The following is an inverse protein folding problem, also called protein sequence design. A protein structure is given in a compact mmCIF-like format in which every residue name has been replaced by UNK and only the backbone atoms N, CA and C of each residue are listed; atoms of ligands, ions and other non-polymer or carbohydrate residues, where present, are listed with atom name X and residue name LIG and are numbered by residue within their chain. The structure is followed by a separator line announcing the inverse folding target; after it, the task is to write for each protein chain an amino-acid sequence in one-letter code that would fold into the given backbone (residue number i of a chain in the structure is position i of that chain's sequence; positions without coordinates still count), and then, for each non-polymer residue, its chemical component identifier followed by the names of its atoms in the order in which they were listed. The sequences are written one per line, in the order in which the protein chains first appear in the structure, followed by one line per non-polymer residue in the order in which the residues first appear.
data_IF_628560195764
#
_entry.id   IF_628560195764
#
_cell.length_a   1.000
_cell.length_b   1.000
_cell.length_c   1.000
_cell.angle_alpha   90.00
_cell.angle_beta   90.00
_cell.angle_gamma   90.00
#
_symmetry.space_group_name_H-M   'P 1'
#
loop_
_entity.id
_entity.type
_entity.pdbx_description
1 polymer ?
#
# COMPACT_ATOMS: atom_id res chain seq x y z
N UNK A 1 -6.67 -4.75 -14.66
CA UNK A 1 -6.80 -4.16 -13.24
C UNK A 1 -7.05 -2.98 -13.80
N UNK A 2 -7.73 -1.89 -13.29
CA UNK A 2 -8.09 -0.41 -13.59
C UNK A 2 -7.33 0.14 -11.94
N UNK A 3 -6.70 0.27 -12.19
CA UNK A 3 -6.07 0.78 -10.92
C UNK A 3 -6.60 2.30 -10.44
N UNK A 4 -7.30 3.23 -11.54
CA UNK A 4 -7.99 4.72 -11.14
C UNK A 4 -9.20 4.15 -9.89
N UNK A 5 -9.59 2.91 -10.07
CA UNK A 5 -10.68 2.02 -9.08
C UNK A 5 -9.72 2.42 -7.61
N UNK A 6 -8.59 2.18 -7.66
CA UNK A 6 -8.19 2.78 -6.05
C UNK A 6 -7.89 4.16 -5.74
N UNK A 7 -9.02 4.38 -4.75
CA UNK A 7 -9.10 5.82 -4.57
C UNK A 7 -9.50 5.70 -2.84
N UNK A 8 -8.56 6.65 -2.75
CA UNK A 8 -7.94 6.71 -0.86
C UNK A 8 -8.63 7.94 -0.17
N UNK A 9 -9.62 8.63 -1.12
CA UNK A 9 -9.28 9.81 -0.71
C UNK A 9 -11.29 9.74 -0.32
N UNK A 10 -11.98 9.27 -0.89
CA UNK A 10 -13.17 9.10 -1.51
C UNK A 10 -13.62 7.51 -1.12
N UNK A 11 -13.69 7.29 -0.14
CA UNK A 11 -13.93 5.59 0.02
C UNK A 11 -15.52 4.93 -0.70
N UNK A 12 -15.23 4.52 -2.00
CA UNK A 12 -16.55 3.60 -2.39
C UNK A 12 -16.49 2.37 -1.44
N UNK A 13 -17.54 1.44 -1.17
CA UNK A 13 -18.50 0.73 -0.16
C UNK A 13 -17.72 -0.76 -0.65
N UNK A 14 -16.90 -0.87 -1.91
CA UNK A 14 -16.46 -2.13 -1.93
C UNK A 14 -14.75 -1.82 -2.22
N UNK A 15 -14.46 -0.15 -1.75
CA UNK A 15 -12.95 -0.66 -2.20
C UNK A 15 -12.00 -1.26 -0.87
N UNK A 16 -12.38 -2.02 -0.24
CA UNK A 16 -11.72 -2.87 0.70
C UNK A 16 -12.21 -4.61 0.58
N UNK A 17 -13.03 -4.45 -0.43
CA UNK A 17 -13.77 -5.94 -1.05
C UNK A 17 -13.26 -6.36 -2.42
N UNK A 18 -13.78 -5.96 -2.94
CA UNK A 18 -13.76 -6.55 -4.61
C UNK A 18 -12.77 -5.48 -4.95
N UNK A 19 -12.39 -4.21 -5.01
CA UNK A 19 -11.33 -3.38 -5.21
C UNK A 19 -9.87 -4.47 -4.63
N UNK A 20 -9.84 -3.87 -3.25
CA UNK A 20 -8.77 -4.72 -2.96
C UNK A 20 -8.42 -6.43 -3.38
N UNK A 21 -9.43 -6.91 -3.44
CA UNK A 21 -9.37 -8.62 -4.00
C UNK A 21 -8.63 -8.47 -5.57
N UNK A 22 -9.58 -7.68 -6.88
CA UNK A 22 -8.68 -7.33 -7.76
C UNK A 22 -7.52 -7.24 -7.80
N UNK A 23 -6.79 -5.90 -6.92
CA UNK A 23 -5.67 -5.77 -6.92
C UNK A 23 -4.89 -7.00 -6.65
N UNK A 24 -5.13 -7.57 -5.58
CA UNK A 24 -4.50 -9.14 -5.14
C UNK A 24 -4.47 -9.99 -6.38
N UNK A 25 -5.44 -10.14 -7.15
CA UNK A 25 -5.48 -10.83 -8.26
C UNK A 25 -4.44 -10.38 -9.37
N UNK A 26 -4.29 -8.93 -9.50
CA UNK A 26 -3.39 -8.43 -10.00
C UNK A 26 -2.10 -9.29 -9.73
N UNK A 27 -1.69 -9.06 -8.82
CA UNK A 27 -0.22 -9.08 -7.91
C UNK A 27 0.32 -10.61 -8.09
N UNK A 28 -0.80 -11.47 -8.19
CA UNK A 28 -0.84 -12.59 -8.16
C UNK A 28 -0.41 -13.27 -9.58
N UNK A 29 -0.76 -12.75 -10.25
CA UNK A 29 -0.17 -13.10 -11.67
C UNK A 29 0.93 -13.90 -12.36
N UNK A 30 2.04 -13.77 -11.41
CA UNK A 30 3.52 -14.31 -11.30
C UNK A 30 3.90 -14.53 -10.56
N UNK A 31 3.80 -16.10 -9.75
CA UNK A 31 4.07 -16.72 -9.11
C UNK A 31 4.86 -16.85 -8.24
N UNK A 32 6.09 -16.25 -9.46
CA UNK A 32 7.75 -16.59 -8.49
C UNK A 32 7.71 -15.39 -7.85
N UNK A 33 6.99 -13.98 -8.17
CA UNK A 33 7.48 -12.88 -7.55
C UNK A 33 6.01 -12.37 -6.55
N UNK A 34 6.28 -11.25 -6.21
CA UNK A 34 5.27 -10.28 -5.40
C UNK A 34 4.95 -11.54 -4.31
N UNK A 35 5.94 -12.31 -3.35
CA UNK A 35 5.25 -13.20 -2.35
C UNK A 35 4.97 -12.36 -0.99
N UNK A 36 4.30 -13.15 -0.30
CA UNK A 36 3.70 -12.76 0.93
C UNK A 36 4.94 -12.12 1.74
N UNK A 37 5.75 -13.08 2.02
CA UNK A 37 7.11 -12.23 2.93
C UNK A 37 7.53 -11.15 2.55
N UNK A 38 8.03 -10.60 1.45
CA UNK A 38 8.21 -9.45 0.34
C UNK A 38 7.21 -8.52 0.69
N UNK A 39 5.66 -8.76 0.45
CA UNK A 39 5.10 -7.50 0.75
C UNK A 39 4.36 -7.07 1.83
N UNK A 40 4.71 -8.05 2.64
CA UNK A 40 4.72 -7.87 4.43
C UNK A 40 5.50 -7.01 4.87
N UNK A 41 7.19 -6.88 4.20
CA UNK A 41 7.72 -6.01 4.80
C UNK A 41 7.23 -4.30 4.69
N UNK A 42 6.70 -4.38 3.17
CA UNK A 42 5.95 -3.23 2.92
C UNK A 42 4.92 -2.66 3.60
N UNK A 43 3.86 -3.56 3.97
CA UNK A 43 2.93 -3.23 4.90
C UNK A 43 3.35 -3.09 5.96
N UNK A 44 4.99 -3.42 6.91
CA UNK A 44 5.32 -3.25 8.00
C UNK A 44 5.50 -1.98 8.63
N UNK A 45 6.14 -1.37 7.52
CA UNK A 45 6.76 -0.01 7.08
C UNK A 45 5.68 0.69 7.53
N UNK A 46 4.84 0.57 6.50
CA UNK A 46 3.63 1.56 6.42
C UNK A 46 2.77 1.79 7.59
N UNK A 47 2.37 0.60 7.92
CA UNK A 47 1.83 0.42 9.43
C UNK A 47 2.27 1.05 10.50
N UNK A 48 3.68 0.88 10.34
CA UNK A 48 4.43 2.15 11.59
C UNK A 48 4.53 3.18 11.56
N UNK A 49 4.41 3.87 10.19
CA UNK A 49 3.97 5.60 10.03
C UNK A 49 2.64 5.65 10.32
N UNK A 50 1.79 5.01 9.89
CA UNK A 50 0.71 5.13 10.79
C UNK A 50 0.45 5.26 12.09
N UNK A 51 1.12 4.22 12.64
CA UNK A 51 1.22 4.12 14.03
C UNK A 51 1.55 5.00 14.92
N UNK A 52 2.60 5.85 14.53
CA UNK A 52 3.62 6.83 14.53
C UNK A 52 2.37 7.97 14.59
N UNK A 53 1.89 8.44 13.37
CA UNK A 53 1.11 9.41 13.03
C UNK A 53 -0.28 9.65 13.89
N UNK A 54 -0.80 8.49 14.81
CA UNK A 54 -2.11 7.97 15.07
C UNK A 54 -1.89 8.36 16.38
N UNK A 55 -0.97 7.79 17.06
CA UNK A 55 -0.08 8.10 18.24
C UNK A 55 0.71 9.32 18.99
N UNK A 56 0.94 10.20 17.99
CA UNK A 56 0.73 11.81 18.13
C UNK A 56 -0.08 12.45 18.75
N UNK A 57 0.20 13.70 19.47
CA UNK A 57 -0.55 14.27 19.86
C UNK A 57 -1.29 15.66 18.75
N UNK A 58 -0.56 15.66 17.94
CA UNK A 58 -1.24 16.31 16.60
C UNK A 58 -0.82 15.53 15.37
N UNK A 59 -1.82 14.80 15.03
CA UNK A 59 -1.40 13.78 13.94
C UNK A 59 -0.95 14.31 12.68
N UNK A 60 -1.65 15.72 12.30
CA UNK A 60 -1.75 16.75 11.06
C UNK A 60 0.20 16.65 11.13
N UNK A 61 0.57 17.35 12.20
CA UNK A 61 1.96 17.21 12.45
C UNK A 61 3.01 16.43 12.27
N UNK A 62 2.45 15.39 12.73
CA UNK A 62 3.52 14.18 12.88
C UNK A 62 3.23 13.36 11.44
N UNK A 63 2.16 13.92 10.75
CA UNK A 63 1.97 13.56 9.20
C UNK A 63 2.99 14.16 8.77
N UNK A 64 3.06 15.85 8.56
CA UNK A 64 3.73 15.90 8.00
C UNK A 64 5.57 15.77 7.78
N UNK A 65 6.03 15.18 9.13
CA UNK A 65 7.28 15.36 9.29
C UNK A 65 7.05 13.80 9.12
N UNK A 66 6.14 13.23 8.44
CA UNK A 66 6.61 11.63 8.26
C UNK A 66 6.54 11.69 6.62
N UNK A 67 5.85 12.66 5.96
CA UNK A 67 5.58 12.24 4.74
C UNK A 67 6.49 12.36 3.24
N UNK A 68 7.91 12.84 3.76
CA UNK A 68 9.07 12.32 2.78
C UNK A 68 9.13 10.76 3.32
N UNK A 69 9.50 10.14 4.06
CA UNK A 69 9.54 8.76 4.47
C UNK A 69 8.95 7.99 4.23
N UNK A 70 7.42 8.42 4.26
CA UNK A 70 6.19 7.34 3.23
C UNK A 70 6.94 7.37 2.10
N UNK A 71 6.32 8.65 1.20
CA UNK A 71 6.92 8.63 0.19
C UNK A 71 8.26 7.90 -0.63
N UNK A 72 9.03 7.56 0.25
CA UNK A 72 10.24 7.07 0.13
C UNK A 72 10.30 5.43 -0.25
N UNK A 73 8.65 5.01 0.48
CA UNK A 73 8.69 3.48 -0.01
C UNK A 73 8.78 3.07 -1.09
N UNK A 74 8.13 4.14 -1.94
CA UNK A 74 8.27 3.77 -3.72
C UNK A 74 9.97 3.72 -4.31
N UNK A 75 10.53 4.33 -3.88
CA UNK A 75 11.77 3.75 -3.81
C UNK A 75 12.16 2.72 -3.29
N UNK A 76 11.70 2.39 -2.24
CA UNK A 76 12.05 0.72 -1.84
C UNK A 76 11.59 -0.33 -2.67
N UNK A 77 10.37 -0.01 -3.33
CA UNK A 77 9.67 -0.89 -3.72
C UNK A 77 10.38 -0.88 -5.45
N UNK A 78 10.82 -0.24 -5.56
CA UNK A 78 11.38 -0.12 -6.72
C UNK A 78 12.94 -0.67 -6.79
N UNK A 79 13.92 -0.77 -5.61
CA UNK A 79 14.66 -1.38 -5.28
C UNK A 79 14.67 -2.99 -5.13
N UNK A 80 13.66 -3.23 -4.69
CA UNK A 80 13.00 -4.61 -4.59
C UNK A 80 12.50 -4.94 -6.11
N UNK A 81 12.06 -4.74 -7.04
CA UNK A 81 12.18 -4.73 -8.53
C UNK A 81 13.41 -5.30 -9.21
N UNK A 82 14.44 -4.22 -8.70
CA UNK A 82 15.30 -4.29 -9.06
C UNK A 82 16.37 -5.49 -8.78
N UNK A 83 16.08 -6.32 -7.62
CA UNK A 83 16.15 -7.26 -7.09
C UNK A 83 15.56 -8.44 -7.44
N UNK A 84 14.43 -8.52 -8.32
CA UNK A 84 13.92 -9.36 -9.28
C UNK A 84 12.74 -10.07 -7.55
N UNK A 85 12.31 -9.91 -6.29
CA UNK A 85 11.76 -9.72 -5.77
C UNK A 85 10.31 -9.22 -5.93
N UNK A 86 10.06 -8.11 -6.43
CA UNK A 86 8.47 -8.26 -6.97
C UNK A 86 8.88 -7.32 -8.54
N UNK A 87 7.44 -7.28 -9.20
CA UNK A 87 7.87 -6.86 -10.71
C UNK A 87 6.57 -5.84 -11.03
N UNK A 88 6.69 -5.36 -11.90
CA UNK A 88 5.59 -3.99 -12.54
C UNK A 88 4.15 -4.31 -11.88
N UNK A 89 3.51 -4.99 -12.07
CA UNK A 89 2.04 -5.48 -11.36
C UNK A 89 2.03 -5.16 -9.93
N UNK A 90 2.83 -5.29 -8.97
CA UNK A 90 3.29 -4.97 -8.00
C UNK A 90 3.28 -3.24 -7.34
N UNK A 91 4.67 -2.86 -8.07
CA UNK A 91 4.68 -1.64 -8.41
C UNK A 91 3.94 -0.65 -8.73
N UNK A 92 2.91 -1.23 -9.93
CA UNK A 92 1.63 -0.04 -10.49
C UNK A 92 0.62 0.13 -9.31
N UNK A 93 0.13 -1.13 -8.51
CA UNK A 93 -0.68 -0.99 -7.48
C UNK A 93 0.00 -0.02 -6.34
N UNK A 94 1.50 -0.44 -6.04
CA UNK A 94 2.05 -0.02 -5.03
C UNK A 94 2.27 1.49 -5.09
N UNK A 95 2.61 2.42 -5.86
CA UNK A 95 2.40 3.36 -6.93
C UNK A 95 0.91 4.06 -6.49
N UNK A 96 0.33 3.16 -6.70
CA UNK A 96 -1.06 4.13 -6.50
C UNK A 96 -2.08 4.22 -5.35
N UNK A 97 -1.28 3.11 -4.46
CA UNK A 97 -1.75 3.45 -3.15
C UNK A 97 -0.89 4.38 -2.07
N UNK A 98 0.71 4.38 -2.34
CA UNK A 98 1.92 5.67 -1.99
C UNK A 98 1.08 7.13 -2.40
N UNK A 99 1.22 6.93 -3.54
CA UNK A 99 0.97 8.33 -4.53
C UNK A 99 -0.26 9.10 -4.13
N UNK A 100 -1.39 8.48 -3.70
CA UNK A 100 -2.24 8.96 -2.79
C UNK A 100 -2.19 9.95 -1.63
N UNK A 101 -1.28 9.23 -0.87
CA UNK A 101 -1.25 9.31 1.08
C UNK A 101 -1.06 11.50 1.01
N UNK A 102 -2.05 11.65 1.59
CA UNK A 102 -1.78 13.25 1.54
C UNK A 102 -1.80 13.66 2.77
N UNK A 103 -2.47 13.20 3.43
CA UNK A 103 -2.71 13.41 5.07
C UNK A 103 -3.09 12.18 5.98
N UNK A 104 -3.55 12.32 7.51
CA UNK A 104 -3.61 11.06 8.32
C UNK A 104 -4.73 10.94 7.96
N UNK A 105 -5.61 10.71 7.46
CA UNK A 105 -6.82 9.96 6.67
C UNK A 105 -6.35 9.44 5.61
N UNK A 106 -5.91 9.76 4.94
CA UNK A 106 -5.79 9.10 3.44
C UNK A 106 -4.11 7.91 3.82
N UNK A 107 -3.38 8.47 4.72
CA UNK A 107 -2.75 7.33 5.40
C UNK A 107 -3.08 5.96 5.78
N UNK A 108 -4.05 6.47 6.44
CA UNK A 108 -5.15 5.11 7.27
C UNK A 108 -5.92 4.45 6.27
N UNK A 109 -6.20 4.67 4.79
CA UNK A 109 -7.09 4.38 4.16
C UNK A 109 -5.83 3.85 3.29
N UNK A 110 -4.60 4.02 3.40
CA UNK A 110 -3.88 3.25 2.54
C UNK A 110 -3.23 2.20 2.97
N UNK A 111 -3.09 2.03 4.61
CA UNK A 111 -2.84 1.15 5.28
C UNK A 111 -3.71 0.12 5.06
N UNK A 112 -5.15 0.33 5.57
CA UNK A 112 -6.14 -0.48 5.28
C UNK A 112 -6.08 -1.26 3.86
N UNK A 113 -6.19 -0.58 2.54
CA UNK A 113 -6.31 -1.06 1.76
C UNK A 113 -5.54 -2.01 1.35
N UNK A 114 -4.64 -1.65 1.81
CA UNK A 114 -2.94 -2.99 1.38
C UNK A 114 -2.87 -3.89 2.61
N UNK A 115 -3.61 -3.58 3.57
CA UNK A 115 -4.19 -4.86 4.76
C UNK A 115 -5.07 -6.00 4.26
N UNK A 116 -6.24 -5.29 3.37
CA UNK A 116 -6.79 -6.14 2.31
C UNK A 116 -6.22 -6.85 1.32
N UNK A 117 -5.33 -6.16 0.79
CA UNK A 117 -5.08 -6.93 -0.33
C UNK A 117 -4.22 -7.97 0.21
N UNK A 118 -3.82 -7.67 1.19
CA UNK A 118 -2.64 -8.96 1.77
C UNK A 118 -3.46 -10.11 1.95
N UNK A 119 -4.63 -9.92 2.61
CA UNK A 119 -5.50 -10.75 2.55
C UNK A 119 -6.23 -11.36 2.25
N UNK A 120 -5.73 -11.17 1.04
CA UNK A 120 -6.67 -11.62 -0.69
C UNK A 120 -5.43 -12.13 -0.79
N UNK A 121 -4.38 -11.72 -1.27
CA UNK A 121 -3.55 -11.87 -1.41
C UNK A 121 -2.78 -13.99 -0.78
N UNK A 122 -3.31 -13.82 0.01
CA UNK A 122 -2.87 -14.35 1.29
C UNK A 122 -4.05 -15.93 0.66
N UNK A 123 -4.84 -15.78 0.70
CA UNK A 123 -6.21 -16.38 -0.17
C UNK A 123 -6.20 -17.20 -1.13
N UNK A 124 -5.10 -16.28 -2.18
CA UNK A 124 -4.89 -17.05 -3.26
C UNK A 124 -4.21 -17.99 -3.34
#
# INVERSE_FOLDING_TARGET
MELNKIKLDKLEIDIFSDTARNAAEHISQNKDKNKSTQLRKFYDELAMWHDKVFQAASREEAYQNAAPFIQMLRAKAAYSKGRSHVDDNFIAVFNQIIGQIHNADTLKNAKLFFEAVLGFRKAN
#
